data_IF_836301020143
#
_entry.id   IF_836301020143
#
_cell.length_a   1.000
_cell.length_b   1.000
_cell.length_c   1.000
_cell.angle_alpha   90.00
_cell.angle_beta   90.00
_cell.angle_gamma   90.00
#
_symmetry.space_group_name_H-M   'P 1'
#
loop_
_entity.id
_entity.type
_entity.pdbx_description
1 polymer ?
#
# COMPACT_ATOMS: atom_id res chain seq x y z
N UNK A 1 -22.10 -17.28 8.62
CA UNK A 1 -21.83 -16.05 7.67
C UNK A 1 -20.50 -15.55 7.54
N UNK A 2 -20.05 -15.64 6.34
CA UNK A 2 -18.85 -14.82 5.65
C UNK A 2 -18.84 -13.25 6.23
N UNK A 3 -17.47 -13.24 7.04
CA UNK A 3 -17.69 -11.36 7.43
C UNK A 3 -17.04 -10.97 6.25
N UNK A 4 -18.07 -9.57 6.00
CA UNK A 4 -18.06 -8.87 4.67
C UNK A 4 -16.51 -8.44 4.50
N UNK A 5 -16.78 -8.74 2.91
CA UNK A 5 -14.99 -8.68 2.21
C UNK A 5 -15.08 -6.83 2.17
N UNK A 6 -14.22 -6.27 1.97
CA UNK A 6 -13.93 -5.10 1.52
C UNK A 6 -13.16 -4.45 0.11
N UNK A 7 -13.40 -3.36 -0.38
CA UNK A 7 -12.64 -2.81 -1.96
C UNK A 7 -11.39 -2.21 -1.52
N UNK A 8 -10.22 -2.50 -1.67
CA UNK A 8 -9.17 -1.77 -1.64
C UNK A 8 -8.61 -0.73 -2.62
N UNK A 9 -8.66 0.45 -2.10
CA UNK A 9 -8.20 1.61 -2.99
C UNK A 9 -6.69 1.65 -2.70
N UNK A 10 -6.12 1.38 -3.96
CA UNK A 10 -4.92 2.49 -3.45
C UNK A 10 -3.89 2.42 -5.03
N UNK A 11 -2.37 2.73 -4.88
CA UNK A 11 -1.99 3.36 -6.10
C UNK A 11 -1.79 1.97 -6.88
N UNK A 12 -1.39 2.60 -8.02
CA UNK A 12 -1.29 1.63 -9.11
C UNK A 12 0.40 1.41 -9.09
N UNK A 13 1.08 1.00 -8.33
CA UNK A 13 2.70 0.84 -7.78
C UNK A 13 2.91 -0.69 -7.40
N UNK A 14 4.30 -0.80 -6.93
CA UNK A 14 4.78 -2.10 -6.46
C UNK A 14 4.07 -2.31 -4.84
N UNK A 15 4.07 -0.78 -4.14
CA UNK A 15 3.48 -1.21 -2.84
C UNK A 15 2.30 -1.41 -2.78
N UNK A 16 1.33 -0.57 -3.39
CA UNK A 16 0.16 -0.80 -3.99
C UNK A 16 -0.32 -2.44 -4.30
N UNK A 17 0.70 -2.77 -5.18
CA UNK A 17 0.32 -4.47 -5.65
C UNK A 17 0.78 -5.26 -4.63
N UNK A 18 1.45 -4.99 -3.15
CA UNK A 18 1.69 -6.08 -2.45
C UNK A 18 0.69 -6.04 -0.87
N UNK A 19 0.43 -4.42 -1.11
CA UNK A 19 -1.14 -4.11 0.14
C UNK A 19 -2.05 -5.16 -0.49
N UNK A 20 -2.57 -5.46 -2.11
CA UNK A 20 -2.93 -6.19 -2.30
C UNK A 20 -2.78 -7.60 -1.84
N UNK A 21 -1.88 -7.98 -2.40
CA UNK A 21 -1.37 -9.06 -1.76
C UNK A 21 -2.03 -9.96 -0.09
N UNK A 22 -1.12 -9.06 0.22
CA UNK A 22 -1.26 -9.09 1.98
C UNK A 22 -2.87 -9.41 2.23
N UNK A 23 -3.59 -8.08 1.52
CA UNK A 23 -5.04 -7.61 1.93
C UNK A 23 -6.25 -9.54 1.50
N UNK A 24 -5.23 -9.76 0.16
CA UNK A 24 -5.90 -11.02 -0.23
C UNK A 24 -5.83 -12.39 0.24
N UNK A 25 -4.75 -12.64 0.65
CA UNK A 25 -3.78 -13.25 1.46
C UNK A 25 -5.14 -13.69 2.91
N UNK A 26 -5.53 -12.47 3.58
CA UNK A 26 -6.47 -12.61 4.73
C UNK A 26 -8.02 -12.73 4.15
N UNK A 27 -8.43 -12.78 2.77
CA UNK A 27 -9.19 -13.30 2.72
C UNK A 27 -10.29 -11.82 2.59
N UNK A 28 -9.77 -10.88 2.92
CA UNK A 28 -10.73 -9.48 3.48
C UNK A 28 -10.96 -8.56 2.16
N UNK A 29 -10.48 -8.68 1.08
CA UNK A 29 -11.13 -7.92 -0.08
C UNK A 29 -11.75 -8.79 -1.38
N UNK A 30 -12.34 -8.38 -2.18
CA UNK A 30 -12.91 -8.21 -3.49
C UNK A 30 -13.27 -7.87 -4.21
N UNK A 31 -12.64 -6.70 -4.23
CA UNK A 31 -12.60 -5.60 -5.36
C UNK A 31 -11.29 -5.24 -5.03
N UNK A 32 -10.55 -4.53 -6.23
CA UNK A 32 -9.64 -3.65 -5.94
C UNK A 32 -9.33 -2.04 -7.28
N UNK A 33 -9.21 -0.78 -6.70
CA UNK A 33 -9.51 0.24 -7.68
C UNK A 33 -8.34 1.25 -7.42
N UNK A 34 -7.26 0.90 -8.64
CA UNK A 34 -6.18 1.76 -8.84
C UNK A 34 -6.63 3.13 -8.57
N UNK A 35 -5.92 4.12 -8.42
CA UNK A 35 -6.16 5.81 -8.32
C UNK A 35 -4.85 6.68 -8.43
N UNK A 36 -4.86 7.62 -8.43
CA UNK A 36 -3.78 8.78 -8.10
C UNK A 36 -4.28 9.73 -6.73
N UNK A 37 -2.83 9.94 -6.24
CA UNK A 37 -3.56 10.61 -4.72
C UNK A 37 -3.69 11.70 -5.16
N UNK A 38 -3.62 12.34 -6.00
CA UNK A 38 -4.33 13.80 -6.29
C UNK A 38 -5.82 13.57 -6.28
N UNK A 39 -6.30 12.51 -6.94
CA UNK A 39 -7.80 12.03 -7.04
C UNK A 39 -8.70 12.07 -5.61
N UNK A 40 -8.00 11.68 -5.22
CA UNK A 40 -8.22 11.24 -3.60
C UNK A 40 -7.97 12.83 -2.78
N UNK A 41 -7.17 13.59 -3.24
CA UNK A 41 -7.46 15.02 -2.55
C UNK A 41 -8.20 15.95 -3.28
N UNK A 42 -8.45 15.44 -4.42
CA UNK A 42 -9.22 16.57 -5.11
C UNK A 42 -11.17 15.73 -5.42
N UNK A 43 -10.96 14.75 -4.03
CA UNK A 43 -12.30 14.62 -3.62
C UNK A 43 -13.30 13.90 -5.05
N UNK A 44 -12.52 13.24 -5.98
CA UNK A 44 -12.71 12.45 -7.52
C UNK A 44 -13.04 10.66 -6.81
N UNK A 45 -12.98 10.67 -6.05
CA UNK A 45 -12.89 9.16 -5.47
C UNK A 45 -13.92 8.55 -4.30
N UNK A 46 -15.18 8.04 -4.71
CA UNK A 46 -16.14 7.92 -3.67
C UNK A 46 -15.59 6.96 -3.09
N UNK A 47 -15.63 7.06 -1.58
CA UNK A 47 -14.62 6.76 -0.16
C UNK A 47 -16.03 5.92 0.32
N UNK A 48 -15.95 5.27 0.74
CA UNK A 48 -17.44 4.96 1.56
C UNK A 48 -16.86 3.68 2.92
N UNK A 49 -16.95 3.30 3.86
CA UNK A 49 -17.38 2.13 5.24
C UNK A 49 -16.94 0.94 4.48
N UNK A 50 -17.31 0.62 3.28
CA UNK A 50 -16.38 -0.73 2.29
C UNK A 50 -15.26 -0.46 2.34
N UNK A 51 -14.33 0.66 2.43
CA UNK A 51 -13.31 0.47 1.41
C UNK A 51 -11.79 0.41 2.66
N UNK A 52 -11.25 -0.47 2.24
CA UNK A 52 -9.66 0.35 2.75
C UNK A 52 -8.83 0.99 1.37
N UNK A 53 -8.14 1.86 2.30
CA UNK A 53 -7.12 2.49 1.65
C UNK A 53 -5.89 2.00 1.99
N UNK A 54 -5.11 2.42 1.11
CA UNK A 54 -3.27 2.17 1.45
C UNK A 54 -2.60 3.13 0.78
N UNK A 55 -1.67 3.69 1.08
CA UNK A 55 -0.64 4.57 0.26
C UNK A 55 -1.34 5.81 -0.23
N UNK A 56 -2.29 6.10 0.24
CA UNK A 56 -2.83 7.39 -0.05
C UNK A 56 -3.76 8.42 0.71
N UNK A 57 -3.29 9.80 0.68
CA UNK A 57 -4.21 11.04 1.44
C UNK A 57 -5.64 10.41 2.13
N UNK A 58 -5.45 10.40 3.49
CA UNK A 58 -6.55 9.96 4.51
C UNK A 58 -7.87 10.29 3.95
N UNK A 59 -8.84 9.61 4.13
CA UNK A 59 -10.70 9.86 3.92
C UNK A 59 -10.94 9.54 5.29
N UNK A 60 -11.48 10.27 6.14
CA UNK A 60 -12.40 9.51 7.12
C UNK A 60 -13.38 8.78 7.06
N UNK A 61 -14.28 8.47 5.94
CA UNK A 61 -15.53 7.64 5.42
C UNK A 61 -14.56 5.99 5.26
N UNK A 62 -13.50 5.83 4.97
CA UNK A 62 -12.59 4.43 4.91
C UNK A 62 -12.86 3.35 5.94
N UNK A 63 -13.04 2.54 5.94
CA UNK A 63 -13.28 1.42 6.89
C UNK A 63 -11.54 1.62 7.20
N UNK A 64 -10.61 1.34 7.20
CA UNK A 64 -9.26 1.35 7.49
C UNK A 64 -8.90 2.20 6.19
N UNK A 65 -7.80 3.05 6.77
CA UNK A 65 -6.85 3.95 5.66
C UNK A 65 -5.17 3.41 6.27
N UNK A 66 -4.45 2.83 5.85
CA UNK A 66 -2.50 2.76 6.06
C UNK A 66 -2.15 3.62 5.30
N UNK A 67 -0.97 4.19 6.10
CA UNK A 67 -0.05 5.23 5.46
C UNK A 67 1.11 5.36 5.79
N UNK A 68 2.29 5.68 5.45
CA UNK A 68 3.67 5.81 6.24
C UNK A 68 4.25 7.47 5.74
N UNK A 69 3.42 8.08 5.44
CA UNK A 69 4.08 9.37 5.06
C UNK A 69 3.95 10.17 6.37
N UNK A 70 5.12 10.74 6.39
CA UNK A 70 5.22 12.04 8.02
C UNK A 70 4.32 12.47 7.73
N UNK A 71 4.16 13.48 6.25
CA UNK A 71 3.13 14.38 5.87
C UNK A 71 1.52 14.04 6.43
N UNK A 72 1.38 12.83 6.42
CA UNK A 72 -0.44 12.67 7.03
C UNK A 72 -0.45 12.58 8.51
N UNK A 73 0.99 12.38 9.05
CA UNK A 73 0.43 12.88 10.70
C UNK A 73 0.76 13.89 10.65
N UNK A 74 0.89 15.05 10.03
CA UNK A 74 1.25 16.37 10.13
C UNK A 74 -0.32 16.87 9.75
N UNK A 75 -0.78 16.27 8.88
CA UNK A 75 -2.40 16.97 8.33
C UNK A 75 -3.48 16.40 9.08
N UNK A 76 -3.01 15.45 9.53
CA UNK A 76 -4.40 14.41 10.18
C UNK A 76 -4.40 14.43 11.54
N UNK A 77 -4.20 15.45 12.14
CA UNK A 77 -4.01 15.69 14.19
C UNK A 77 -5.68 15.32 14.77
N UNK A 78 -5.41 14.79 15.86
CA UNK A 78 -6.65 14.27 16.75
C UNK A 78 -6.59 12.97 16.81
N UNK A 79 -7.42 12.49 17.43
CA UNK A 79 -7.87 10.81 17.01
C UNK A 79 -8.76 10.44 15.99
N UNK A 80 -8.00 9.29 15.33
CA UNK A 80 -8.16 8.85 14.03
C UNK A 80 -8.44 7.18 14.27
N UNK A 81 -9.33 7.06 14.85
CA UNK A 81 -9.12 4.75 14.98
C UNK A 81 -9.39 4.17 13.67
N UNK A 82 -9.79 4.80 12.74
CA UNK A 82 -9.79 4.04 11.25
C UNK A 82 -7.97 4.16 10.58
N UNK A 83 -7.37 5.35 11.26
CA UNK A 83 -6.21 5.49 10.35
C UNK A 83 -5.26 5.21 11.07
N UNK A 84 -4.85 3.84 10.29
CA UNK A 84 -3.30 3.05 10.64
C UNK A 84 -2.10 3.45 10.01
N UNK A 85 -1.34 4.16 11.01
CA UNK A 85 -0.33 4.82 10.37
C UNK A 85 1.29 5.10 10.90
N UNK A 86 2.21 4.73 10.08
CA UNK A 86 3.28 4.67 10.57
C UNK A 86 4.80 5.40 10.27
N UNK A 87 5.19 6.38 10.27
CA UNK A 87 6.06 7.39 9.74
C UNK A 87 7.07 6.85 9.75
N UNK A 88 7.68 5.39 10.27
CA UNK A 88 8.41 4.98 10.08
C UNK A 88 9.08 3.68 9.42
N UNK A 89 7.70 3.56 8.95
CA UNK A 89 7.75 2.37 8.18
C UNK A 89 8.08 2.46 6.85
N UNK A 90 9.08 1.69 6.11
CA UNK A 90 9.40 1.88 4.79
C UNK A 90 8.52 1.94 3.59
N UNK A 91 7.11 1.14 3.61
CA UNK A 91 6.25 0.98 2.64
C UNK A 91 5.06 0.91 3.41
N UNK A 92 3.51 1.33 2.68
CA UNK A 92 2.52 1.07 3.59
C UNK A 92 2.22 -0.36 3.56
N UNK A 93 2.70 -1.13 2.24
CA UNK A 93 2.45 -2.86 2.43
C UNK A 93 3.30 -3.01 3.85
N UNK A 94 4.21 -2.83 4.16
CA UNK A 94 4.89 -2.80 5.90
C UNK A 94 3.94 -2.76 6.91
N UNK A 95 3.62 -1.24 6.96
CA UNK A 95 1.79 -0.80 7.86
C UNK A 95 0.82 -2.37 7.99
N UNK A 96 0.53 -2.23 6.60
CA UNK A 96 -0.50 -3.57 6.72
C UNK A 96 0.00 -5.00 7.41
N UNK A 97 1.01 -4.99 6.84
CA UNK A 97 1.85 -6.59 7.47
C UNK A 97 2.32 -6.44 9.08
N UNK A 98 2.59 -5.74 9.24
CA UNK A 98 2.81 -5.50 10.69
C UNK A 98 1.66 -5.44 12.08
N UNK A 99 0.40 -4.21 11.15
CA UNK A 99 -0.58 -4.12 11.81
C UNK A 99 -1.28 -5.90 12.05
N UNK A 100 -1.61 -6.78 10.91
CA UNK A 100 -2.08 -7.95 10.87
C UNK A 100 -1.57 -9.04 11.49
N UNK A 101 0.00 -8.60 12.08
CA UNK A 101 0.82 -9.84 12.90
C UNK A 101 1.69 -9.87 12.25
N UNK A 102 2.49 -9.75 11.06
CA UNK A 102 3.40 -9.96 10.71
C UNK A 102 3.38 -11.48 9.95
N UNK A 103 5.05 -12.21 10.24
CA UNK A 103 4.95 -13.70 9.85
C UNK A 103 4.17 -14.58 10.60
N UNK A 104 3.55 -14.15 11.55
CA UNK A 104 2.49 -15.31 12.10
C UNK A 104 1.16 -15.07 11.23
N UNK A 105 0.97 -13.79 10.96
CA UNK A 105 -0.56 -13.97 10.44
C UNK A 105 -0.52 -14.08 8.55
N UNK A 106 1.23 -14.07 7.94
CA UNK A 106 1.46 -13.86 6.98
C UNK A 106 2.19 -15.33 6.59
N UNK A 107 2.28 -16.59 6.73
CA UNK A 107 2.61 -17.78 6.41
C UNK A 107 3.88 -17.61 5.18
N UNK A 108 2.81 -17.27 4.33
CA UNK A 108 2.88 -17.78 2.62
C UNK A 108 3.75 -16.69 2.32
N UNK A 109 3.76 -15.69 2.75
CA UNK A 109 4.49 -14.54 2.07
C UNK A 109 5.74 -14.28 2.26
N UNK A 110 6.57 -14.12 1.18
CA UNK A 110 8.22 -14.67 1.43
C UNK A 110 8.45 -13.47 2.19
N UNK A 111 9.63 -13.71 3.02
CA UNK A 111 10.80 -12.56 3.45
C UNK A 111 10.76 -11.23 2.52
N UNK A 112 11.11 -12.16 1.27
CA UNK A 112 12.31 -11.19 0.06
C UNK A 112 11.37 -10.63 -0.37
N UNK A 113 10.10 -10.60 -0.52
CA UNK A 113 8.94 -10.00 -1.30
C UNK A 113 8.63 -8.48 -0.33
N UNK A 114 8.85 -8.79 1.09
CA UNK A 114 8.30 -7.75 2.37
C UNK A 114 9.69 -6.43 2.03
N UNK A 115 11.12 -7.09 1.90
CA UNK A 115 12.20 -6.28 1.76
C UNK A 115 11.95 -5.78 0.45
N UNK A 116 12.17 -6.47 -0.67
CA UNK A 116 11.57 -5.88 -1.77
C UNK A 116 10.96 -4.06 -2.01
N UNK A 117 9.48 -4.75 -1.42
CA UNK A 117 8.66 -3.44 -1.21
C UNK A 117 9.09 -2.17 -0.35
N UNK A 118 9.79 -2.87 0.77
CA UNK A 118 10.51 -1.57 1.55
C UNK A 118 11.49 -1.02 0.71
N UNK A 119 12.00 -1.52 0.20
CA UNK A 119 13.60 -1.15 -0.71
C UNK A 119 12.98 0.06 -2.06
N UNK A 120 11.48 -0.75 -2.49
CA UNK A 120 11.36 0.15 -3.75
C UNK A 120 10.82 1.65 -3.19
N UNK A 121 9.54 1.70 -1.95
CA UNK A 121 9.11 2.66 -1.68
C UNK A 121 10.18 3.78 -1.32
N UNK A 122 10.87 2.85 -0.39
CA UNK A 122 12.48 3.76 0.30
C UNK A 122 13.22 4.66 -0.47
N UNK A 123 13.24 3.95 -1.71
CA UNK A 123 14.09 4.08 -2.81
C UNK A 123 15.15 4.07 -2.36
N UNK A 124 15.95 2.73 -1.76
CA UNK A 124 16.97 2.43 -1.38
C UNK A 124 18.13 1.15 -2.17
N UNK A 125 18.05 1.60 -2.96
CA UNK A 125 18.85 0.67 -4.16
C UNK A 125 20.49 1.18 -4.33
N UNK A 126 20.91 0.28 -4.43
CA UNK A 126 22.07 0.37 -4.91
C UNK A 126 22.43 0.86 -7.08
N UNK A 127 23.58 1.44 -7.58
CA UNK A 127 23.50 1.73 -8.46
C UNK A 127 23.46 0.78 -9.39
N UNK A 128 23.85 -0.56 -9.17
CA UNK A 128 23.51 -1.67 -9.83
C UNK A 128 22.59 -2.52 -9.94
N UNK A 129 21.55 -2.47 -8.92
CA UNK A 129 20.11 -2.66 -8.95
C UNK A 129 19.30 -1.18 -9.88
N UNK A 130 20.07 0.12 -9.70
CA UNK A 130 18.97 0.95 -11.00
C UNK A 130 19.52 0.21 -12.51
N UNK A 131 20.58 0.18 -12.97
CA UNK A 131 20.87 0.02 -14.19
C UNK A 131 20.74 -1.28 -14.63
N UNK A 132 20.90 -2.50 -13.90
CA UNK A 132 20.55 -3.80 -14.18
C UNK A 132 19.71 -4.42 -13.40
N UNK A 133 18.57 -3.94 -13.25
CA UNK A 133 17.46 -4.67 -12.33
C UNK A 133 16.85 -6.14 -12.83
N UNK A 134 16.71 -7.01 -11.50
CA UNK A 134 16.59 -8.16 -12.13
C UNK A 134 15.65 -8.89 -10.96
N UNK A 135 14.60 -9.67 -10.82
CA UNK A 135 13.55 -9.76 -9.84
C UNK A 135 12.36 -9.02 -9.50
N UNK A 136 12.22 -9.19 -8.22
CA UNK A 136 11.65 -7.68 -7.56
C UNK A 136 12.01 -6.25 -7.66
N UNK A 137 13.01 -6.42 -7.78
CA UNK A 137 13.81 -4.41 -8.57
C UNK A 137 13.00 -4.68 -9.76
N UNK A 138 13.20 -5.16 -10.74
CA UNK A 138 12.76 -5.47 -11.99
C UNK A 138 11.01 -5.83 -12.34
N UNK A 139 10.37 -5.76 -11.08
CA UNK A 139 8.90 -5.72 -11.12
C UNK A 139 8.60 -4.05 -11.06
N UNK A 140 9.14 -4.08 -9.91
CA UNK A 140 8.85 -2.65 -9.32
C UNK A 140 9.13 -1.59 -10.28
N UNK A 141 10.30 -1.61 -11.03
CA UNK A 141 10.36 -0.64 -12.70
C UNK A 141 9.56 -0.98 -13.52
N UNK A 142 9.10 -2.38 -13.95
CA UNK A 142 8.38 -2.80 -14.66
C UNK A 142 6.79 -1.83 -14.33
N UNK A 143 6.08 -1.78 -12.97
CA UNK A 143 5.23 -1.61 -12.39
C UNK A 143 4.88 0.24 -12.41
N UNK A 144 6.47 0.78 -12.18
CA UNK A 144 6.19 2.36 -12.14
C UNK A 144 5.91 2.46 -13.57
N UNK A 145 4.52 3.80 -13.49
CA UNK A 145 4.19 4.35 -14.33
C UNK A 145 4.79 5.03 -14.86
N UNK A 146 6.13 5.95 -14.06
CA UNK A 146 7.27 6.76 -14.21
C UNK A 146 8.03 6.37 -14.68
N UNK A 147 8.66 4.66 -14.98
CA UNK A 147 9.24 4.10 -16.52
C UNK A 147 8.93 4.75 -17.70
N UNK A 148 7.72 4.91 -17.89
CA UNK A 148 7.02 4.88 -19.30
C UNK A 148 6.41 3.97 -19.69
N UNK A 149 6.55 2.69 -19.49
CA UNK A 149 6.38 2.17 -20.39
C UNK A 149 4.90 1.48 -20.69
N UNK A 150 3.98 2.74 -19.28
CA UNK A 150 2.35 2.40 -19.92
C UNK A 150 2.37 2.99 -21.57
N UNK A 151 1.31 2.78 -22.40
CA UNK A 151 0.88 2.95 -23.50
C UNK A 151 -0.83 3.85 -23.23
#
# INVERSE_FOLDING_TARGET
>A
MSSPKFRLVTRSDFDGLVCAVLLNELDLIDDIKFVHPKDMQDGKIDITSRDITTNLPYVASAHLAFDHHESETIRNTGERPNHIISAHAPSAARVVYDYYGGAKAFPNISNDMMVAVDKADSAQFSQDEILEPTDWVLLNYLMDSRTGLGR
#
